data_IF_223676766209
#
_entry.id   IF_223676766209
#
_cell.length_a   1.000
_cell.length_b   1.000
_cell.length_c   1.000
_cell.angle_alpha   90.00
_cell.angle_beta   90.00
_cell.angle_gamma   90.00
#
_symmetry.space_group_name_H-M   'P 1'
#
loop_
_entity.id
_entity.type
_entity.pdbx_description
1 polymer ?
#
# COMPACT_ATOMS: atom_id res chain seq x y z
N UNK A 1 -8.48 -11.44 2.56
CA UNK A 1 -9.90 -10.87 2.75
C UNK A 1 -10.79 -10.47 1.66
N UNK A 2 -10.41 -10.62 -0.02
CA UNK A 2 -11.09 -10.84 -0.76
C UNK A 2 -11.56 -11.88 -1.38
N UNK A 3 -10.91 -13.19 -0.43
CA UNK A 3 -11.74 -14.11 -0.93
C UNK A 3 -13.27 -14.78 -0.01
N UNK A 4 -13.12 -13.89 1.03
CA UNK A 4 -14.26 -14.10 1.78
C UNK A 4 -15.48 -12.86 1.76
N UNK A 5 -14.80 -11.55 0.81
CA UNK A 5 -16.20 -10.94 0.25
C UNK A 5 -16.62 -11.31 -1.21
N UNK A 6 -15.65 -12.11 -1.66
CA UNK A 6 -16.42 -12.42 -3.03
C UNK A 6 -17.18 -13.89 -2.81
N UNK A 7 -16.84 -14.48 -1.79
CA UNK A 7 -18.12 -15.90 -1.36
C UNK A 7 -19.45 -15.17 -0.77
N UNK A 8 -19.28 -14.46 -0.31
CA UNK A 8 -20.31 -13.16 0.22
C UNK A 8 -21.34 -12.80 -0.53
N UNK A 9 -20.32 -11.72 -1.43
CA UNK A 9 -21.60 -11.54 -2.61
C UNK A 9 -21.62 -11.93 -3.53
N UNK A 10 -21.13 -13.51 -3.42
CA UNK A 10 -21.78 -14.52 -4.20
C UNK A 10 -23.19 -15.35 -3.22
N UNK A 11 -23.25 -15.26 -2.20
CA UNK A 11 -24.17 -16.11 -1.34
C UNK A 11 -25.25 -14.86 -1.08
N UNK A 12 -25.04 -13.74 -1.35
CA UNK A 12 -26.01 -12.20 -1.55
C UNK A 12 -26.70 -12.41 -2.70
N UNK A 13 -25.63 -12.69 -3.75
CA UNK A 13 -26.46 -12.76 -5.84
C UNK A 13 -27.25 -14.22 -5.45
N UNK A 14 -27.18 -14.95 -4.69
CA UNK A 14 -28.20 -16.21 -4.85
C UNK A 14 -29.49 -15.76 -3.87
N UNK A 15 -29.51 -15.31 -2.66
CA UNK A 15 -30.47 -14.82 -2.11
C UNK A 15 -31.26 -13.76 -2.81
N UNK A 16 -30.35 -12.68 -3.34
CA UNK A 16 -31.30 -12.31 -4.44
C UNK A 16 -31.90 -12.72 -5.39
N UNK A 17 -31.60 -13.80 -5.68
CA UNK A 17 -32.62 -14.67 -7.36
C UNK A 17 -33.71 -15.54 -6.36
N UNK A 18 -33.48 -15.51 -5.01
CA UNK A 18 -34.52 -16.15 -4.08
C UNK A 18 -34.76 -16.15 -2.89
N UNK A 19 -35.81 -14.87 -2.99
CA UNK A 19 -35.82 -14.24 -1.72
C UNK A 19 -36.99 -15.52 -0.28
N UNK A 20 -36.54 -16.61 -0.71
CA UNK A 20 -37.36 -17.23 0.27
C UNK A 20 -36.91 -17.29 1.95
N UNK A 21 -37.00 -16.56 2.94
CA UNK A 21 -37.56 -16.89 4.11
C UNK A 21 -36.65 -16.14 5.07
N UNK A 22 -35.24 -15.58 5.04
CA UNK A 22 -34.69 -14.86 6.36
C UNK A 22 -34.47 -13.49 5.63
N UNK A 23 -35.37 -12.35 5.88
CA UNK A 23 -34.88 -10.68 5.58
C UNK A 23 -33.70 -10.88 6.85
N UNK A 24 -33.55 -11.00 7.64
CA UNK A 24 -32.65 -10.62 9.13
C UNK A 24 -31.48 -11.76 8.51
N UNK A 25 -31.11 -12.50 8.05
CA UNK A 25 -29.73 -13.22 7.46
C UNK A 25 -28.98 -12.31 6.74
N UNK A 26 -29.92 -12.00 5.17
CA UNK A 26 -29.55 -11.11 4.22
C UNK A 26 -29.22 -9.72 5.14
N UNK A 27 -30.04 -9.11 6.27
CA UNK A 27 -29.50 -7.98 7.00
C UNK A 27 -28.10 -8.01 7.37
N UNK A 28 -27.88 -9.23 7.93
CA UNK A 28 -26.71 -9.73 8.90
C UNK A 28 -25.73 -9.50 7.45
N UNK A 29 -25.81 -10.38 6.40
CA UNK A 29 -24.59 -10.31 5.43
C UNK A 29 -24.34 -9.07 5.01
N UNK A 30 -25.71 -7.94 4.79
CA UNK A 30 -25.47 -7.07 4.25
C UNK A 30 -24.64 -6.76 5.00
N UNK A 31 -24.63 -6.48 6.82
CA UNK A 31 -23.53 -5.67 7.43
C UNK A 31 -22.52 -6.49 7.66
N UNK A 32 -22.18 -7.73 7.03
CA UNK A 32 -20.98 -8.16 7.02
C UNK A 32 -20.15 -7.23 5.37
N UNK A 33 -21.04 -7.86 4.45
CA UNK A 33 -20.55 -7.21 3.29
C UNK A 33 -20.16 -5.20 3.54
N UNK A 34 -20.40 -5.00 4.29
CA UNK A 34 -20.45 -3.43 4.85
C UNK A 34 -19.06 -3.05 5.46
N UNK A 35 -18.85 -3.92 6.51
CA UNK A 35 -17.60 -3.95 7.30
C UNK A 35 -16.28 -4.65 6.64
N UNK A 36 -16.42 -5.27 5.71
CA UNK A 36 -15.57 -5.92 4.99
C UNK A 36 -15.29 -4.88 4.19
N UNK A 37 -16.07 -4.63 3.41
CA UNK A 37 -15.83 -3.27 2.57
C UNK A 37 -15.22 -2.21 2.70
N UNK A 38 -15.45 -1.52 3.38
CA UNK A 38 -14.68 -0.67 4.44
C UNK A 38 -13.56 -0.70 5.25
N UNK A 39 -13.03 -1.89 5.12
CA UNK A 39 -12.17 -2.19 6.10
C UNK A 39 -11.88 -2.51 6.99
N UNK A 40 -13.50 -2.78 7.97
CA UNK A 40 -13.03 -2.43 9.46
C UNK A 40 -13.85 -3.73 9.83
N UNK A 41 -13.05 -5.24 9.35
CA UNK A 41 -13.36 -6.30 9.65
C UNK A 41 -12.09 -6.79 10.60
N UNK A 42 -12.04 -6.40 11.50
CA UNK A 42 -11.32 -7.14 12.35
C UNK A 42 -11.81 -8.39 13.10
N UNK A 43 -10.84 -9.56 13.15
CA UNK A 43 -11.41 -10.99 13.92
C UNK A 43 -11.18 -10.66 15.31
N UNK A 44 -10.51 -9.94 15.64
CA UNK A 44 -10.51 -9.73 17.14
C UNK A 44 -11.18 -8.92 17.60
N UNK A 45 -11.94 -7.95 16.55
CA UNK A 45 -12.96 -7.26 17.29
C UNK A 45 -14.52 -7.73 17.22
N UNK A 46 -14.71 -8.29 18.43
CA UNK A 46 -16.40 -8.97 18.78
C UNK A 46 -17.35 -7.92 18.75
N UNK A 47 -16.85 -6.84 19.07
CA UNK A 47 -18.08 -5.28 19.03
C UNK A 47 -17.90 -4.87 17.27
N UNK A 48 -17.33 -4.78 16.11
CA UNK A 48 -17.56 -4.27 15.19
C UNK A 48 -18.75 -4.37 14.48
N UNK A 49 -19.38 -6.01 14.40
CA UNK A 49 -20.29 -6.37 13.63
C UNK A 49 -21.87 -5.75 14.74
N UNK A 50 -21.63 -5.22 15.77
CA UNK A 50 -22.97 -4.44 16.55
C UNK A 50 -22.63 -3.30 16.64
N UNK A 51 -21.45 -2.92 16.28
CA UNK A 51 -21.51 -1.22 16.46
C UNK A 51 -21.92 -0.73 14.54
N UNK A 52 -21.30 -1.67 13.64
CA UNK A 52 -21.87 -1.65 12.22
C UNK A 52 -23.10 -1.53 12.24
N UNK A 53 -23.78 -2.45 12.61
CA UNK A 53 -25.44 -3.18 12.78
C UNK A 53 -26.29 -1.65 13.06
N UNK A 54 -26.09 -1.50 14.95
CA UNK A 54 -26.22 -0.02 15.08
C UNK A 54 -26.26 0.90 14.05
N UNK A 55 -25.14 1.63 13.25
CA UNK A 55 -24.62 2.67 12.38
C UNK A 55 -26.00 1.92 11.08
N UNK A 56 -25.81 1.11 10.49
CA UNK A 56 -26.64 0.93 9.43
C UNK A 56 -28.12 0.54 9.36
N UNK A 57 -28.43 0.06 10.96
CA UNK A 57 -30.14 0.35 11.35
C UNK A 57 -30.26 1.60 11.04
N UNK A 58 -29.57 2.97 11.56
CA UNK A 58 -29.62 4.27 11.85
C UNK A 58 -30.18 5.36 10.37
N UNK A 59 -29.53 4.28 9.74
CA UNK A 59 -29.50 5.35 8.24
C UNK A 59 -30.39 3.85 6.92
N UNK A 60 -30.44 2.73 7.11
CA UNK A 60 -31.12 1.81 6.55
C UNK A 60 -32.39 0.97 7.08
N UNK A 61 -33.35 1.14 7.78
CA UNK A 61 -33.79 0.36 9.08
C UNK A 61 -34.27 -1.21 8.29
N UNK A 62 -34.45 -2.35 9.08
CA UNK A 62 -35.19 -3.05 8.64
C UNK A 62 -36.24 -3.31 7.59
N UNK A 63 -37.42 -2.56 7.97
CA UNK A 63 -38.59 -2.36 7.50
C UNK A 63 -38.42 -1.71 5.56
N UNK A 64 -36.61 -1.13 5.71
CA UNK A 64 -36.39 -0.81 4.25
C UNK A 64 -35.70 -1.92 3.23
N UNK A 65 -35.69 -3.02 3.99
CA UNK A 65 -35.18 -4.36 2.90
C UNK A 65 -35.72 -4.96 1.74
N UNK A 66 -37.23 -5.01 2.34
CA UNK A 66 -38.32 -5.43 1.06
C UNK A 66 -38.26 -4.68 -0.17
N UNK A 67 -37.87 -3.35 0.15
CA UNK A 67 -37.77 -1.93 -1.58
C UNK A 67 -36.53 -2.56 -1.67
N UNK A 68 -35.07 -2.63 -1.01
CA UNK A 68 -34.20 -2.99 -1.52
C UNK A 68 -33.78 -4.44 -2.31
N UNK A 69 -34.60 -5.13 -1.99
CA UNK A 69 -34.97 -6.57 -2.81
C UNK A 69 -35.19 -6.50 -4.15
N UNK A 70 -36.22 -5.83 -4.39
CA UNK A 70 -36.76 -5.25 -5.24
C UNK A 70 -36.30 -4.45 -6.42
N UNK A 71 -35.14 -4.14 -5.96
CA UNK A 71 -34.54 -3.19 -6.87
C UNK A 71 -33.46 -3.65 -7.53
N UNK A 72 -32.98 -3.14 -8.95
CA UNK A 72 -32.01 -3.70 -9.95
C UNK A 72 -30.55 -3.74 -9.39
N UNK A 73 -29.44 -4.78 -9.92
CA UNK A 73 -28.35 -4.84 -9.49
C UNK A 73 -27.62 -3.75 -9.44
N UNK A 74 -27.87 -2.58 -10.47
CA UNK A 74 -27.39 -1.20 -10.25
C UNK A 74 -27.47 -0.64 -8.68
N UNK A 75 -28.78 -0.44 -8.96
CA UNK A 75 -29.27 0.50 -7.57
C UNK A 75 -28.97 -0.46 -6.44
N UNK A 76 -28.50 -1.76 -6.09
CA UNK A 76 -28.29 -2.47 -5.23
C UNK A 76 -26.71 -2.21 -4.46
N UNK A 77 -25.69 -2.31 -5.97
CA UNK A 77 -24.43 -1.66 -5.56
C UNK A 77 -24.34 0.06 -5.27
N UNK A 78 -24.73 0.82 -5.82
CA UNK A 78 -24.63 2.08 -4.86
C UNK A 78 -25.92 1.96 -3.90
N UNK A 79 -26.24 1.53 -3.42
CA UNK A 79 -26.90 1.51 -2.50
C UNK A 79 -26.25 1.20 -1.18
N UNK A 80 -25.56 -0.11 -1.63
CA UNK A 80 -24.77 -0.84 -0.43
C UNK A 80 -23.44 0.32 -0.48
N UNK A 81 -23.14 0.48 -1.72
CA UNK A 81 -21.56 1.42 -1.26
C UNK A 81 -22.22 2.62 -1.02
N UNK A 82 -23.25 3.43 -0.29
CA UNK A 82 -23.70 4.42 -0.11
C UNK A 82 -23.82 4.51 1.54
N UNK A 83 -25.29 3.58 2.48
CA UNK A 83 -24.96 2.59 3.35
C UNK A 83 -23.80 2.73 3.91
N UNK A 84 -22.90 1.85 2.90
CA UNK A 84 -21.63 1.41 4.28
C UNK A 84 -20.76 2.27 4.20
N UNK A 85 -20.38 3.44 3.53
CA UNK A 85 -20.04 4.54 3.72
C UNK A 85 -20.49 5.52 4.89
N UNK A 86 -21.71 5.76 5.01
CA UNK A 86 -22.20 6.92 6.04
C UNK A 86 -21.89 5.56 7.23
N UNK A 87 -22.48 4.44 7.43
CA UNK A 87 -21.97 3.56 8.23
C UNK A 87 -20.85 3.60 8.94
N UNK A 88 -19.55 3.61 7.70
CA UNK A 88 -18.58 3.95 8.68
C UNK A 88 -17.68 4.97 8.95
N UNK A 89 -18.53 5.90 8.47
CA UNK A 89 -18.39 7.58 9.06
C UNK A 89 -19.03 7.50 10.48
N UNK A 90 -20.08 7.29 10.84
CA UNK A 90 -21.16 7.41 11.95
C UNK A 90 -19.82 6.44 12.76
N UNK A 91 -19.41 5.36 12.75
CA UNK A 91 -18.71 4.20 13.73
C UNK A 91 -17.42 4.81 13.74
N UNK A 92 -16.69 5.73 13.02
CA UNK A 92 -15.40 6.35 13.08
C UNK A 92 -15.69 7.78 13.88
N UNK A 93 -16.89 8.43 13.57
CA UNK A 93 -17.08 9.39 14.77
C UNK A 93 -17.75 9.04 16.20
N UNK A 94 -17.89 7.69 16.66
CA UNK A 94 -18.02 7.04 17.15
C UNK A 94 -16.97 6.89 18.32
N UNK A 95 -15.88 5.98 17.20
CA UNK A 95 -14.35 5.61 17.81
C UNK A 95 -13.57 6.92 18.26
N UNK A 96 -13.91 7.82 17.67
CA UNK A 96 -13.10 9.64 17.68
C UNK A 96 -13.63 9.77 18.87
N UNK A 97 -14.67 9.60 19.47
CA UNK A 97 -15.29 10.53 20.54
C UNK A 97 -15.28 9.23 22.02
N UNK A 98 -14.45 8.35 21.48
CA UNK A 98 -14.18 6.72 22.76
C UNK A 98 -15.76 6.50 22.92
N UNK A 99 -16.20 6.57 22.03
CA UNK A 99 -17.47 5.91 22.61
C UNK A 99 -17.74 3.98 22.02
N UNK A 100 -16.94 3.82 20.96
CA UNK A 100 -16.88 2.66 20.33
C UNK A 100 -15.34 2.50 19.72
N UNK A 101 -15.11 1.72 18.59
CA UNK A 101 -14.35 1.16 17.57
C UNK A 101 -13.04 0.65 18.90
N UNK A 102 -13.13 -0.09 20.24
CA UNK A 102 -11.73 -0.49 21.07
C UNK A 102 -10.70 -1.02 19.98
N UNK A 103 -11.31 -1.90 19.45
CA UNK A 103 -10.16 -2.21 18.43
C UNK A 103 -10.12 -1.72 16.92
N UNK A 104 -10.47 -0.84 16.64
CA UNK A 104 -9.59 -0.33 15.65
C UNK A 104 -8.79 0.29 15.59
N UNK A 105 -8.19 0.46 14.64
CA UNK A 105 -6.27 0.34 14.49
C UNK A 105 -6.35 1.52 14.01
N UNK A 106 -5.54 2.82 14.72
CA UNK A 106 -5.26 3.57 14.26
C UNK A 106 -3.67 3.73 13.29
N UNK A 107 -4.21 3.75 12.10
CA UNK A 107 -3.36 3.45 11.24
C UNK A 107 -2.92 5.02 11.33
N UNK A 108 -3.36 6.26 11.51
CA UNK A 108 -2.71 7.55 11.34
C UNK A 108 -1.63 7.82 12.41
N UNK A 109 -1.74 7.46 13.53
CA UNK A 109 -0.97 7.29 14.77
C UNK A 109 0.30 6.21 14.20
N UNK A 110 0.00 5.17 13.78
CA UNK A 110 0.97 3.87 13.80
C UNK A 110 2.04 4.79 13.05
N UNK A 111 1.32 5.05 11.57
CA UNK A 111 2.06 5.57 10.35
C UNK A 111 3.15 6.55 11.16
N UNK A 112 2.63 7.98 12.08
CA UNK A 112 3.38 9.02 12.73
C UNK A 112 4.85 8.49 13.60
N UNK A 113 4.49 6.78 13.84
CA UNK A 113 5.73 5.85 14.58
C UNK A 113 6.50 5.62 13.64
N UNK A 114 6.23 5.22 12.32
CA UNK A 114 7.03 3.66 11.68
C UNK A 114 7.59 5.03 10.54
N UNK A 115 7.14 6.14 10.13
CA UNK A 115 7.83 6.69 8.69
C UNK A 115 9.01 6.95 9.35
N UNK A 116 8.68 7.84 10.31
CA UNK A 116 10.29 8.33 10.52
C UNK A 116 11.47 6.72 10.61
N UNK A 117 10.73 5.92 11.11
CA UNK A 117 12.22 4.68 11.13
C UNK A 117 12.51 4.26 9.95
N UNK A 118 11.31 4.26 9.04
CA UNK A 118 11.85 3.63 8.09
C UNK A 118 12.84 4.50 6.92
N UNK A 119 12.37 5.89 7.39
CA UNK A 119 13.32 7.07 6.22
C UNK A 119 14.70 7.09 6.81
N UNK A 120 15.01 6.75 8.53
CA UNK A 120 16.11 6.79 8.67
C UNK A 120 16.73 5.16 8.57
N UNK A 121 15.81 4.54 8.58
CA UNK A 121 16.92 3.24 7.94
C UNK A 121 16.81 3.17 6.59
N UNK A 122 16.33 3.79 5.83
CA UNK A 122 16.56 3.76 4.32
C UNK A 122 17.49 4.62 4.16
N UNK A 123 17.78 5.85 5.13
CA UNK A 123 19.36 6.78 5.07
C UNK A 123 20.51 6.23 5.03
N UNK A 124 20.33 5.56 6.19
CA UNK A 124 21.72 4.52 6.61
C UNK A 124 21.51 3.78 5.62
N UNK A 125 21.25 2.85 4.76
CA UNK A 125 21.02 2.34 3.61
C UNK A 125 22.12 2.53 2.23
N UNK A 126 21.35 4.00 2.31
CA UNK A 126 21.65 4.78 1.05
C UNK A 126 23.63 5.25 1.44
N UNK A 127 23.66 5.51 2.69
CA UNK A 127 25.04 6.17 3.07
C UNK A 127 25.92 4.95 2.76
N UNK A 128 25.37 3.57 3.44
CA UNK A 128 26.51 2.70 3.42
C UNK A 128 26.58 1.92 1.95
N UNK A 129 25.40 2.13 1.30
CA UNK A 129 25.75 1.42 -0.54
C UNK A 129 26.40 2.74 -1.10
N UNK A 130 26.23 3.69 -0.66
CA UNK A 130 27.21 4.78 -1.35
C UNK A 130 28.58 5.01 -1.23
N UNK A 131 28.92 4.44 -0.09
CA UNK A 131 30.22 3.85 0.21
C UNK A 131 31.17 2.74 -0.42
N UNK A 132 29.78 1.79 -0.05
CA UNK A 132 30.47 0.45 -1.26
C UNK A 132 30.54 0.85 -2.62
N UNK A 133 29.72 2.01 -3.29
CA UNK A 133 30.15 1.59 -4.70
C UNK A 133 31.16 2.57 -4.69
N UNK A 134 31.25 3.71 -3.61
CA UNK A 134 32.87 4.55 -3.74
C UNK A 134 33.79 3.53 -3.60
N UNK A 135 33.80 2.70 -2.88
CA UNK A 135 35.02 1.55 -2.35
C UNK A 135 35.47 0.81 -4.00
N UNK A 136 34.06 -0.18 -4.44
CA UNK A 136 34.58 -0.48 -5.63
C UNK A 136 35.05 -0.11 -6.87
N UNK A 137 34.36 0.99 -7.00
CA UNK A 137 34.94 2.04 -8.32
C UNK A 137 36.82 2.76 -7.65
N UNK A 138 36.81 2.84 -6.66
CA UNK A 138 38.57 3.11 -6.53
C UNK A 138 39.19 2.02 -7.11
N UNK A 139 38.52 0.84 -6.31
CA UNK A 139 39.22 -0.43 -6.66
C UNK A 139 39.42 -1.30 -8.12
N UNK A 140 38.62 -0.57 -8.73
CA UNK A 140 38.42 -1.00 -10.33
C UNK A 140 39.42 -0.20 -10.94
N UNK A 141 39.65 1.31 -10.67
CA UNK A 141 40.55 2.38 -11.23
C UNK A 141 41.58 1.85 -10.59
N UNK A 142 42.02 1.44 -9.69
CA UNK A 142 43.54 1.05 -9.13
C UNK A 142 44.03 -0.34 -10.35
N UNK A 143 42.91 -0.87 -10.57
CA UNK A 143 42.97 -2.74 -11.13
C UNK A 143 43.39 -2.11 -12.65
N UNK A 144 42.43 -0.96 -13.51
CA UNK A 144 42.98 -0.66 -14.89
C UNK A 144 44.40 0.21 -14.60
N UNK A 145 44.55 1.10 -14.02
CA UNK A 145 45.77 1.81 -13.73
C UNK A 145 47.07 0.92 -13.66
N UNK A 146 46.94 -0.43 -13.15
CA UNK A 146 47.88 -1.28 -13.34
C UNK A 146 47.91 -2.07 -14.34
N UNK A 147 47.44 -2.39 -15.57
CA UNK A 147 46.69 -3.07 -16.62
C UNK A 147 46.59 -4.23 -16.20
N UNK A 148 45.52 -4.75 -15.44
CA UNK A 148 45.03 -5.59 -14.80
C UNK A 148 44.52 -6.41 -16.48
N UNK A 149 44.75 -8.03 -16.35
CA UNK A 149 43.69 -8.43 -17.76
C UNK A 149 42.47 -8.32 -17.82
N UNK A 150 41.78 -7.62 -18.48
CA UNK A 150 40.24 -7.71 -18.42
C UNK A 150 38.98 -8.94 -18.48
N UNK A 151 40.12 -10.25 -18.91
CA UNK A 151 39.58 -11.37 -19.07
C UNK A 151 39.91 -12.03 -17.52
N UNK A 152 40.43 -11.69 -16.25
CA UNK A 152 40.36 -12.08 -15.24
C UNK A 152 38.94 -12.09 -14.68
N UNK A 153 38.92 -13.04 -14.19
CA UNK A 153 37.34 -13.90 -13.38
C UNK A 153 36.87 -12.80 -11.98
N UNK A 154 37.85 -12.20 -11.73
CA UNK A 154 38.03 -11.45 -10.42
C UNK A 154 37.64 -10.24 -10.73
N UNK A 155 38.36 -9.72 -11.93
CA UNK A 155 37.97 -8.26 -11.87
C UNK A 155 36.56 -8.24 -12.78
N UNK A 156 36.33 -9.30 -13.76
CA UNK A 156 34.61 -9.36 -13.98
C UNK A 156 33.91 -9.21 -13.12
N UNK A 157 34.05 -10.05 -12.09
CA UNK A 157 33.30 -9.93 -11.05
C UNK A 157 32.76 -9.03 -10.32
N UNK A 158 33.79 -7.80 -9.92
CA UNK A 158 33.98 -6.75 -9.28
C UNK A 158 33.05 -5.99 -9.75
N UNK A 159 32.99 -5.66 -11.35
CA UNK A 159 32.75 -5.25 -12.30
C UNK A 159 30.86 -5.32 -12.11
N UNK A 160 30.55 -6.74 -11.90
CA UNK A 160 29.00 -6.90 -11.72
C UNK A 160 28.72 -6.62 -10.38
N UNK A 161 29.44 -6.68 -9.47
CA UNK A 161 29.22 -6.51 -7.85
C UNK A 161 29.19 -4.75 -8.30
N UNK A 162 29.77 -3.83 -8.73
CA UNK A 162 29.53 -2.49 -9.09
C UNK A 162 28.32 -2.10 -9.67
N UNK A 163 27.80 -2.99 -10.78
CA UNK A 163 26.20 -2.50 -11.08
C UNK A 163 25.45 -2.76 -10.59
N UNK A 164 25.73 -4.00 -9.78
CA UNK A 164 24.33 -4.27 -8.86
C UNK A 164 24.44 -3.45 -7.30
N UNK A 165 25.14 -2.82 -7.43
CA UNK A 165 25.50 -2.22 -6.11
C UNK A 165 24.92 -0.73 -6.28
N UNK A 166 25.27 -0.05 -8.04
CA UNK A 166 24.64 1.17 -8.51
C UNK A 166 23.17 0.69 -8.72
N UNK A 167 22.36 -0.08 -9.13
CA UNK A 167 21.09 -0.57 -9.35
C UNK A 167 20.45 -0.36 -8.15
N UNK A 168 21.42 -0.81 -7.23
CA UNK A 168 20.70 -1.12 -5.94
C UNK A 168 20.15 0.20 -5.34
N UNK A 169 21.40 1.56 -5.37
CA UNK A 169 21.11 2.50 -5.27
C UNK A 169 20.50 3.42 -5.55
N UNK A 170 20.10 3.23 -6.90
CA UNK A 170 19.34 4.25 -7.46
C UNK A 170 17.93 3.57 -6.77
N UNK A 171 17.36 2.28 -6.93
CA UNK A 171 16.16 1.71 -6.43
C UNK A 171 15.81 2.37 -5.22
N UNK A 172 17.11 2.74 -4.46
CA UNK A 172 16.80 3.09 -2.73
C UNK A 172 16.27 4.48 -2.78
N UNK A 173 16.77 5.38 -3.71
CA UNK A 173 16.40 6.46 -4.09
C UNK A 173 15.20 6.69 -4.32
N UNK A 174 14.92 6.03 -5.41
CA UNK A 174 13.16 6.24 -6.13
C UNK A 174 12.20 5.44 -4.77
N UNK A 175 12.68 4.47 -3.97
CA UNK A 175 11.78 4.27 -2.55
C UNK A 175 12.04 5.27 -1.69
N UNK A 176 13.05 6.15 -1.25
CA UNK A 176 12.90 6.82 -0.61
C UNK A 176 12.31 8.48 -1.14
N UNK A 177 11.74 8.61 -2.02
CA UNK A 177 10.99 9.75 -2.66
C UNK A 177 9.07 9.26 -2.34
N UNK A 178 9.32 8.14 -2.72
CA UNK A 178 7.95 7.74 -2.39
C UNK A 178 7.02 7.60 -0.90
N UNK A 179 8.36 7.30 -0.51
CA UNK A 179 8.10 6.78 1.41
C UNK A 179 7.91 8.42 1.60
N UNK A 180 8.64 9.36 1.27
CA UNK A 180 8.20 10.60 1.56
C UNK A 180 7.53 11.65 1.27
N UNK A 181 6.99 11.09 -0.55
CA UNK A 181 5.19 11.44 -0.36
C UNK A 181 4.03 10.26 0.48
N UNK A 182 4.41 9.54 0.89
CA UNK A 182 3.69 8.98 1.59
C UNK A 182 3.23 9.65 2.81
N UNK A 183 4.39 10.10 3.48
CA UNK A 183 4.50 10.86 4.72
C UNK A 183 4.11 12.18 4.80
N UNK A 184 4.07 13.12 3.56
CA UNK A 184 3.60 14.15 3.41
C UNK A 184 1.80 14.03 2.77
N UNK A 185 1.63 13.26 2.17
CA UNK A 185 0.16 12.42 2.06
C UNK A 185 -0.75 12.14 3.59
N UNK A 186 0.28 11.57 4.35
CA UNK A 186 -0.19 10.77 5.45
C UNK A 186 -0.70 12.06 6.35
N UNK A 187 0.85 13.34 6.45
CA UNK A 187 0.15 14.24 7.29
C UNK A 187 -1.37 15.31 7.13
N UNK A 188 -1.46 15.00 5.52
CA UNK A 188 -2.34 16.25 4.99
C UNK A 188 -3.77 15.39 5.62
N UNK A 189 -3.72 14.24 5.14
CA UNK A 189 -5.29 13.60 5.39
C UNK A 189 -5.19 13.43 6.76
N UNK A 190 -4.48 13.29 7.96
CA UNK A 190 -4.83 13.35 9.42
C UNK A 190 -4.93 14.46 9.87
N UNK A 191 -4.20 15.49 9.42
CA UNK A 191 -5.22 17.28 9.55
C UNK A 191 -6.66 16.92 8.83
N UNK A 192 -7.05 16.54 7.97
CA UNK A 192 -8.39 16.88 7.01
C UNK A 192 -8.88 16.19 7.91
N UNK A 193 -8.79 14.72 8.40
CA UNK A 193 -9.87 13.97 9.23
C UNK A 193 -9.86 14.55 10.48
N UNK A 194 -9.07 15.02 11.03
CA UNK A 194 -9.09 16.24 12.32
C UNK A 194 -9.98 17.37 11.94
N UNK A 195 -9.99 17.65 10.74
CA UNK A 195 -10.98 18.54 10.41
C UNK A 195 -12.19 18.29 10.38
N UNK A 196 -12.47 17.54 9.88
CA UNK A 196 -13.33 16.76 9.56
C UNK A 196 -14.44 16.46 10.77
N UNK A 197 -14.15 15.84 11.78
CA UNK A 197 -14.96 15.62 12.69
C UNK A 197 -15.00 16.52 13.73
N UNK A 198 -13.95 17.94 13.64
CA UNK A 198 -14.20 19.29 14.31
C UNK A 198 -15.73 19.41 13.90
N UNK A 199 -16.13 19.74 12.49
CA UNK A 199 -16.44 20.16 11.89
C UNK A 199 -18.02 19.89 12.10
N UNK A 200 -18.04 18.33 12.03
CA UNK A 200 -19.29 17.58 12.06
C UNK A 200 -19.52 17.74 13.71
N UNK A 201 -18.47 17.81 14.79
CA UNK A 201 -19.27 18.20 16.11
C UNK A 201 -19.75 19.51 16.26
N UNK A 202 -19.38 20.28 15.42
CA UNK A 202 -19.73 21.54 15.54
C UNK A 202 -21.67 21.46 14.61
N UNK A 203 -21.07 20.81 13.77
CA UNK A 203 -22.80 21.33 13.08
C UNK A 203 -23.88 20.36 13.89
N UNK A 204 -23.38 19.16 14.48
CA UNK A 204 -24.36 18.42 15.73
C UNK A 204 -24.50 18.79 16.71
N UNK A 205 -23.93 19.97 16.97
CA UNK A 205 -24.41 20.93 18.36
C UNK A 205 -25.13 22.39 18.08
N UNK A 206 -25.12 22.80 16.82
CA UNK A 206 -25.51 24.41 16.36
C UNK A 206 -26.55 24.28 15.81
N UNK A 207 -27.30 23.10 15.36
CA UNK A 207 -28.82 23.15 14.54
C UNK A 207 -29.98 22.39 15.20
N UNK A 208 -31.17 22.97 14.59
CA UNK A 208 -32.62 21.82 14.87
C UNK A 208 -32.13 20.74 13.86
N UNK A 209 -31.81 20.38 13.12
CA UNK A 209 -31.14 19.59 11.51
C UNK A 209 -30.52 18.26 11.94
N UNK A 210 -31.67 17.22 12.36
CA UNK A 210 -31.08 16.14 12.21
C UNK A 210 -32.12 15.48 10.92
N UNK A 211 -31.68 15.99 10.00
CA UNK A 211 -32.41 15.70 8.26
C UNK A 211 -31.23 15.06 7.91
N UNK A 212 -31.02 13.42 7.73
CA UNK A 212 -30.40 12.82 7.06
C UNK A 212 -29.40 13.55 5.69
N UNK A 213 -29.88 14.28 5.19
CA UNK A 213 -29.43 14.44 4.44
C UNK A 213 -28.56 15.57 4.22
N UNK A 214 -28.49 16.01 5.58
CA UNK A 214 -27.48 17.43 5.82
C UNK A 214 -25.48 16.55 6.56
N UNK A 215 -25.99 15.22 7.53
CA UNK A 215 -25.34 14.99 7.87
C UNK A 215 -24.27 13.77 7.07
N UNK A 216 -25.28 13.07 6.71
CA UNK A 216 -24.89 11.99 5.63
C UNK A 216 -23.31 12.33 4.75
N UNK A 217 -23.29 13.65 3.90
CA UNK A 217 -22.58 13.93 3.53
C UNK A 217 -21.19 14.15 3.91
N UNK A 218 -21.15 14.61 5.15
CA UNK A 218 -20.20 14.67 6.21
C UNK A 218 -19.39 13.27 7.07
N UNK A 219 -20.49 12.38 7.37
CA UNK A 219 -20.14 11.02 7.62
C UNK A 219 -19.19 10.20 6.14
N UNK A 220 -20.33 10.52 5.04
CA UNK A 220 -19.25 9.83 3.70
C UNK A 220 -17.74 10.20 3.55
N UNK A 221 -17.21 12.02 4.10
CA UNK A 221 -16.01 12.25 3.59
C UNK A 221 -15.41 11.73 4.56
N UNK A 222 -15.63 12.09 6.02
CA UNK A 222 -15.01 10.95 6.99
C UNK A 222 -13.97 9.41 6.38
N UNK A 223 -15.55 8.86 6.29
CA UNK A 223 -15.08 7.54 5.96
C UNK A 223 -13.99 7.60 4.58
N UNK A 224 -14.46 8.05 3.80
CA UNK A 224 -13.61 8.43 2.28
C UNK A 224 -11.84 8.84 2.93
N UNK A 225 -11.64 10.32 3.57
CA UNK A 225 -9.96 10.36 4.09
C UNK A 225 -9.97 8.77 4.91
N UNK A 226 -10.31 8.35 5.81
CA UNK A 226 -10.09 7.06 6.54
C UNK A 226 -9.50 6.24 5.72
N UNK A 227 -10.46 6.27 4.48
CA UNK A 227 -10.21 4.94 3.75
C UNK A 227 -8.54 5.02 3.25
N UNK A 228 -8.61 6.77 2.44
CA UNK A 228 -7.41 7.02 1.98
C UNK A 228 -6.02 6.71 2.97
N UNK A 229 -6.65 7.36 4.24
CA UNK A 229 -5.44 7.11 5.25
C UNK A 229 -5.17 5.16 5.31
N UNK A 230 -6.15 4.64 4.81
CA UNK A 230 -5.33 3.01 5.62
C UNK A 230 -5.01 2.87 4.22
N UNK A 231 -5.03 3.47 2.91
CA UNK A 231 -4.67 3.40 1.96
C UNK A 231 -3.15 3.61 1.83
N UNK A 232 -2.53 4.95 2.38
CA UNK A 232 -1.16 4.90 2.37
C UNK A 232 -0.73 4.24 3.23
N UNK A 233 -1.05 3.50 4.45
CA UNK A 233 -0.53 2.65 5.28
C UNK A 233 -0.46 1.15 4.52
N UNK A 234 -1.50 0.91 3.93
CA UNK A 234 -1.12 0.05 3.11
C UNK A 234 0.22 0.07 1.77
N UNK A 235 0.37 1.07 1.20
CA UNK A 235 1.26 1.34 0.59
C UNK A 235 2.74 1.19 1.18
N UNK A 236 2.73 1.72 2.62
CA UNK A 236 4.15 1.95 2.88
C UNK A 236 3.88 0.27 3.85
N UNK A 237 3.83 -0.61 3.45
CA UNK A 237 3.98 -1.61 3.94
C UNK A 237 4.34 -2.89 3.06
N UNK A 238 3.79 -2.29 1.78
CA UNK A 238 4.35 -2.77 0.30
C UNK A 238 5.99 -2.45 0.36
N UNK A 239 6.27 -0.94 0.39
CA UNK A 239 7.45 -0.22 0.13
C UNK A 239 8.46 -0.53 1.34
N UNK A 240 7.79 -1.16 2.76
CA UNK A 240 9.10 -1.58 3.75
C UNK A 240 9.24 -3.05 3.44
N UNK A 241 8.32 -3.96 2.97
CA UNK A 241 8.44 -5.06 2.17
C UNK A 241 9.53 -5.37 1.02
N UNK A 242 9.10 -4.42 0.13
CA UNK A 242 10.34 -4.19 -1.21
C UNK A 242 11.26 -3.62 -0.93
N UNK A 243 11.45 -3.04 0.13
CA UNK A 243 13.07 -1.90 0.64
C UNK A 243 13.80 -3.53 1.34
N UNK A 244 13.34 -4.48 2.02
CA UNK A 244 13.64 -5.44 2.39
C UNK A 244 14.22 -6.77 1.74
N UNK A 245 13.18 -7.29 0.40
CA UNK A 245 13.85 -8.03 -0.15
C UNK A 245 14.87 -7.53 -1.69
N UNK A 246 14.68 -6.22 -1.39
CA UNK A 246 15.88 -5.30 -2.22
C UNK A 246 17.48 -5.24 -1.37
N UNK A 247 17.25 -5.37 -0.44
CA UNK A 247 18.12 -5.56 0.65
C UNK A 247 18.59 -7.03 0.49
N UNK A 248 18.06 -8.08 0.62
CA UNK A 248 18.54 -9.27 0.75
C UNK A 248 18.83 -9.45 -0.82
N UNK A 249 18.57 -9.53 -1.59
CA UNK A 249 18.85 -9.67 -2.95
C UNK A 249 20.37 -8.87 -3.30
N UNK A 250 20.72 -7.24 -2.71
CA UNK A 250 21.66 -6.71 -2.57
C UNK A 250 22.88 -7.49 -1.85
N UNK A 251 22.44 -8.16 -0.55
CA UNK A 251 23.68 -9.17 0.09
C UNK A 251 24.03 -10.29 -0.74
N UNK A 252 22.97 -10.96 -1.05
CA UNK A 252 22.81 -12.40 -2.07
C UNK A 252 24.19 -11.99 -3.15
N UNK A 253 23.82 -11.11 -4.23
CA UNK A 253 25.18 -10.64 -5.15
C UNK A 253 26.44 -10.28 -4.51
N UNK A 254 26.36 -9.74 -3.44
CA UNK A 254 27.84 -9.48 -2.35
C UNK A 254 28.29 -11.05 -1.97
N UNK A 255 27.34 -12.16 -1.92
CA UNK A 255 28.67 -13.47 -1.62
C UNK A 255 28.23 -14.47 -2.09
N UNK A 256 27.86 -14.37 -3.60
CA UNK A 256 28.02 -15.18 -4.60
C UNK A 256 29.18 -15.18 -5.47
N UNK A 257 30.22 -16.05 -4.36
CA UNK A 257 31.64 -16.30 -5.00
C UNK A 257 31.82 -16.81 -5.77
N UNK A 258 32.77 -16.20 -6.64
CA UNK A 258 33.41 -16.29 -8.21
C UNK A 258 33.47 -17.89 -8.34
N UNK A 259 32.94 -18.82 -7.95
CA UNK A 259 32.93 -20.29 -8.20
C UNK A 259 31.41 -20.31 -9.16
N UNK A 260 30.42 -19.84 -9.41
CA UNK A 260 29.75 -19.83 -9.96
C UNK A 260 29.40 -19.13 -11.56
N UNK A 261 30.13 -18.32 -11.41
CA UNK A 261 30.33 -18.09 -12.79
C UNK A 261 30.85 -18.67 -14.10
N UNK A 262 31.31 -20.02 -13.61
CA UNK A 262 32.85 -20.79 -14.67
C UNK A 262 31.70 -21.20 -15.86
N UNK A 263 30.63 -21.54 -15.65
CA UNK A 263 29.87 -22.03 -16.96
C UNK A 263 29.11 -20.50 -17.79
N UNK A 264 29.98 -19.82 -18.53
CA UNK A 264 29.32 -19.34 -19.66
C UNK A 264 28.96 -20.23 -21.05
N UNK A 265 27.61 -20.61 -21.23
CA UNK A 265 27.41 -20.97 -22.55
C UNK A 265 27.45 -19.80 -23.20
N UNK A 266 28.62 -20.69 -24.85
CA UNK A 266 28.76 -20.07 -25.74
C UNK A 266 27.82 -19.88 -26.61
N UNK A 267 26.90 -19.01 -26.54
CA UNK A 267 25.79 -18.63 -27.52
C UNK A 267 26.06 -18.09 -28.69
N UNK A 268 25.71 -18.85 -29.84
CA UNK A 268 25.57 -18.78 -31.09
C UNK A 268 24.74 -17.28 -31.62
N UNK A 269 24.60 -17.52 -32.40
CA UNK A 269 23.71 -15.95 -33.25
C UNK A 269 22.49 -16.75 -33.51
N UNK A 270 21.30 -15.99 -33.33
CA UNK A 270 20.73 -15.27 -34.32
C UNK A 270 19.35 -15.08 -33.83
N UNK A 271 18.77 -14.29 -33.94
CA UNK A 271 17.16 -13.91 -33.43
C UNK A 271 16.71 -12.31 -32.97
N UNK A 272 16.57 -11.82 -33.92
CA UNK A 272 16.00 -10.08 -33.89
C UNK A 272 14.48 -10.49 -32.98
N UNK A 273 14.15 -9.53 -32.18
CA UNK A 273 12.84 -9.46 -31.93
C UNK A 273 13.07 -7.77 -31.48
N UNK A 274 11.85 -6.79 -31.92
CA UNK A 274 12.23 -5.74 -30.86
C UNK A 274 11.03 -5.45 -30.12
N UNK A 275 11.59 -5.34 -28.89
CA UNK A 275 10.49 -5.00 -27.72
C UNK A 275 11.93 -3.56 -27.17
N UNK A 276 10.16 -2.76 -26.56
CA UNK A 276 10.50 -1.29 -26.23
C UNK A 276 11.60 -0.79 -25.21
N UNK A 277 12.47 0.19 -25.41
CA UNK A 277 13.79 0.55 -24.50
C UNK A 277 13.69 -0.32 -23.28
N UNK A 278 13.67 -1.06 -22.63
CA UNK A 278 14.17 -1.59 -21.05
C UNK A 278 16.15 -1.03 -21.61
N UNK A 279 16.22 -0.23 -20.85
CA UNK A 279 17.62 0.32 -20.67
C UNK A 279 18.20 -1.22 -20.04
N UNK A 280 18.58 -2.36 -20.69
CA UNK A 280 19.30 -3.19 -20.10
C UNK A 280 20.92 -3.68 -20.28
N UNK A 281 21.61 -2.74 -19.37
CA UNK A 281 23.58 -2.57 -19.67
C UNK A 281 24.05 -3.94 -19.22
N UNK A 282 24.52 -4.35 -20.36
CA UNK A 282 25.07 -5.66 -20.57
C UNK A 282 26.57 -5.31 -20.24
N UNK A 283 27.28 -6.52 -19.62
CA UNK A 283 28.45 -6.10 -19.00
C UNK A 283 29.80 -5.33 -20.10
N UNK A 284 29.51 -5.97 -21.69
CA UNK A 284 29.90 -5.37 -22.48
C UNK A 284 29.50 -4.16 -23.26
N UNK A 285 28.37 -2.97 -22.26
CA UNK A 285 28.36 -1.97 -22.39
C UNK A 285 28.93 -0.84 -22.01
N UNK A 286 30.21 -1.87 -20.75
CA UNK A 286 30.60 -0.55 -19.87
C UNK A 286 32.19 -0.39 -20.51
N UNK A 287 31.82 0.61 -21.94
CA UNK A 287 33.18 0.36 -22.75
C UNK A 287 33.99 1.73 -22.32
N UNK A 288 33.17 2.50 -21.53
CA UNK A 288 33.72 4.12 -20.87
C UNK A 288 33.41 3.79 -19.78
N UNK A 289 33.52 3.02 -18.97
CA UNK A 289 34.08 3.71 -16.79
C UNK A 289 34.13 5.04 -16.84
N UNK A 290 34.74 5.82 -17.60
CA UNK A 290 35.07 7.27 -17.28
C UNK A 290 33.48 8.18 -17.37
N UNK A 291 32.89 7.15 -18.10
CA UNK A 291 31.39 8.28 -18.24
C UNK A 291 30.54 8.20 -17.10
N UNK A 292 30.49 7.15 -16.43
CA UNK A 292 29.36 6.84 -15.17
C UNK A 292 30.22 7.61 -13.84
N UNK A 293 29.73 9.12 -14.56
CA UNK A 293 29.35 9.85 -13.33
C UNK A 293 27.71 10.27 -12.86
N UNK A 294 28.08 9.78 -11.51
CA UNK A 294 26.89 9.72 -10.62
C UNK A 294 26.90 11.74 -10.80
N UNK A 295 25.76 11.75 -10.87
CA UNK A 295 25.44 13.69 -10.56
C UNK A 295 24.68 13.64 -9.33
N UNK A 296 26.05 14.02 -8.53
CA UNK A 296 25.47 14.52 -6.75
C UNK A 296 25.29 15.70 -6.37
N UNK A 297 23.93 15.79 -6.24
CA UNK A 297 22.79 16.83 -5.62
C UNK A 297 23.31 16.73 -4.23
#
# INVERSE_FOLDING_TARGET
MMKNCFHLLQKLKKVWHNPTEDFKDMHNDLIQVALIKVGMNNKEDCTAFEEMKTAINSVFPPSSLSTFVLSNQKTKMAYINEVSSIAAGIRLHAWYSDKAGRFMFDVGKIMKVTLPKVCEDLHDELSDVRKDVEKLQNLLKEKVMKDFPNSDIQFHHEKLLLINAVNYFEFLKILKEDIEEIAIQTYKLDYTFAIQIKELNARLKTGPFTTADKVYPSYKNLAETWKSIQLEGHLLDFYISLFQELKKFSELAKLSEVSAISEVPQSDNNGSTEYEEIIIIHPDDVKNFEQITLEYQ
#
